data_IF_728491479287
#
_entry.id   IF_728491479287
#
_cell.length_a   1.000
_cell.length_b   1.000
_cell.length_c   1.000
_cell.angle_alpha   90.00
_cell.angle_beta   90.00
_cell.angle_gamma   90.00
#
_symmetry.space_group_name_H-M   'P 1'
#
loop_
_entity.id
_entity.type
_entity.pdbx_description
1 polymer ?
#
# COMPACT_ATOMS: atom_id res chain seq x y z
N UNK A 1 2.10 -2.59 16.21
CA UNK A 1 1.63 -2.33 14.62
C UNK A 1 0.58 -3.57 14.17
N UNK A 2 -0.42 -3.94 14.03
CA UNK A 2 -1.22 -5.46 13.54
C UNK A 2 -0.95 -4.46 11.93
N UNK A 3 -0.97 -6.13 10.75
CA UNK A 3 -0.94 -6.23 9.60
C UNK A 3 -2.12 -5.12 9.34
N UNK A 4 -3.27 -5.05 9.69
CA UNK A 4 -4.43 -4.34 9.42
C UNK A 4 -3.70 -3.18 9.43
N UNK A 5 -3.57 -2.78 10.72
CA UNK A 5 -3.10 -1.21 10.77
C UNK A 5 -2.07 -0.73 10.09
N UNK A 6 -1.05 -1.46 9.80
CA UNK A 6 -0.14 -1.26 8.59
C UNK A 6 -0.82 -0.94 7.01
N UNK A 7 -1.42 -2.30 6.48
CA UNK A 7 -2.30 -1.95 5.63
C UNK A 7 -2.91 -0.95 5.23
N UNK A 8 -3.52 -0.01 6.34
CA UNK A 8 -4.33 1.54 6.65
C UNK A 8 -3.50 2.41 6.54
N UNK A 9 -2.33 2.25 6.99
CA UNK A 9 -1.58 3.89 7.05
C UNK A 9 -0.73 3.19 5.59
N UNK A 10 -0.81 2.13 4.93
CA UNK A 10 -0.17 2.60 3.50
C UNK A 10 -1.55 2.99 2.57
N UNK A 11 -2.94 3.00 3.15
CA UNK A 11 -3.70 3.53 2.30
C UNK A 11 -4.16 4.96 2.03
N UNK A 12 -4.15 5.28 3.43
CA UNK A 12 -4.88 6.75 4.08
C UNK A 12 -3.80 7.67 3.91
N UNK A 13 -2.48 7.38 4.00
CA UNK A 13 -1.15 8.19 4.12
C UNK A 13 -0.29 8.37 3.39
N UNK A 14 0.34 7.30 2.95
CA UNK A 14 1.29 6.77 2.26
C UNK A 14 1.09 7.04 0.65
N UNK A 15 0.11 6.23 -0.21
CA UNK A 15 -0.64 6.50 -1.39
C UNK A 15 -0.90 7.65 -1.67
N UNK A 16 -1.73 8.30 -0.97
CA UNK A 16 -1.63 9.68 -1.57
C UNK A 16 -1.16 10.73 -1.69
N UNK A 17 0.03 10.28 -0.38
CA UNK A 17 1.46 11.66 -0.43
C UNK A 17 2.58 10.91 -1.80
N UNK A 18 2.29 9.76 -1.46
CA UNK A 18 3.08 9.51 -3.61
C UNK A 18 2.43 10.22 -4.50
N UNK A 19 1.37 10.17 -4.20
CA UNK A 19 -0.13 10.72 -5.26
C UNK A 19 0.21 11.92 -4.89
N UNK A 20 0.52 13.16 -4.38
CA UNK A 20 0.20 14.17 -4.49
C UNK A 20 2.02 15.26 -4.43
N UNK A 21 2.97 14.44 -4.12
CA UNK A 21 4.30 14.88 -3.64
C UNK A 21 5.38 14.05 -4.38
N UNK A 22 4.97 12.77 -4.82
CA UNK A 22 5.90 11.95 -5.45
C UNK A 22 7.23 11.35 -3.97
N UNK A 23 7.37 10.37 -4.38
CA UNK A 23 8.41 9.86 -3.34
C UNK A 23 9.87 9.33 -3.81
N UNK A 24 11.14 9.97 -3.60
CA UNK A 24 12.15 9.19 -3.60
C UNK A 24 12.89 8.83 -2.50
N UNK A 25 13.10 6.96 -2.91
CA UNK A 25 13.60 6.58 -2.00
C UNK A 25 14.80 6.02 -2.08
N UNK A 26 15.77 6.79 -1.32
CA UNK A 26 17.34 6.22 -1.77
C UNK A 26 17.94 5.24 -0.88
N UNK A 27 18.35 4.12 -1.65
CA UNK A 27 19.03 3.00 -1.32
C UNK A 27 20.33 3.20 -0.68
N UNK A 28 20.80 2.92 0.19
CA UNK A 28 22.49 3.19 0.97
C UNK A 28 23.69 2.47 -0.27
N UNK A 29 23.04 2.04 -1.22
CA UNK A 29 24.24 1.25 -2.40
C UNK A 29 24.02 2.17 -3.74
N UNK A 30 23.96 3.82 -3.50
CA UNK A 30 23.13 4.61 -4.33
C UNK A 30 22.97 4.16 -5.78
N UNK A 31 21.38 3.60 -5.13
CA UNK A 31 20.02 3.30 -6.19
C UNK A 31 19.24 4.17 -5.58
N UNK A 32 18.64 5.06 -6.56
CA UNK A 32 17.52 6.06 -6.55
C UNK A 32 16.41 5.68 -7.29
N UNK A 33 15.10 5.12 -6.38
CA UNK A 33 14.27 5.19 -6.79
C UNK A 33 13.19 6.02 -6.70
N UNK A 34 12.68 6.99 -7.53
CA UNK A 34 11.95 8.22 -7.87
C UNK A 34 10.65 7.87 -7.98
N UNK A 35 9.54 8.04 -7.54
CA UNK A 35 7.67 8.01 -8.04
C UNK A 35 7.86 9.17 -7.84
N UNK A 36 7.94 9.82 -9.86
CA UNK A 36 6.94 11.06 -9.97
C UNK A 36 5.48 10.72 -9.87
N UNK A 37 4.99 11.81 -9.36
CA UNK A 37 2.81 11.91 -9.64
C UNK A 37 3.00 12.04 -10.96
N UNK A 38 3.67 12.61 -12.08
CA UNK A 38 3.87 12.84 -12.73
C UNK A 38 3.53 12.30 -14.37
N UNK A 39 4.42 10.97 -13.94
CA UNK A 39 4.45 9.54 -14.26
C UNK A 39 3.10 8.76 -14.66
N UNK A 40 2.70 8.45 -15.34
CA UNK A 40 1.67 7.23 -15.89
C UNK A 40 1.63 6.28 -14.66
N UNK A 41 2.81 5.41 -14.60
CA UNK A 41 3.32 4.30 -14.25
C UNK A 41 3.07 4.37 -12.84
N UNK A 42 3.15 5.41 -11.88
CA UNK A 42 3.46 5.76 -10.84
C UNK A 42 1.79 5.39 -10.10
N UNK A 43 0.95 6.32 -10.99
CA UNK A 43 -0.64 6.29 -11.03
C UNK A 43 -0.88 4.62 -10.95
N UNK A 44 -0.77 4.57 -12.03
CA UNK A 44 -1.79 2.67 -12.48
C UNK A 44 -0.75 2.12 -10.89
N UNK A 45 0.56 2.05 -10.58
CA UNK A 45 1.11 1.72 -9.60
C UNK A 45 -0.25 1.76 -7.96
N UNK A 46 -0.11 2.99 -7.85
CA UNK A 46 -1.25 3.71 -6.98
C UNK A 46 -2.41 3.23 -6.78
N UNK A 47 -2.89 2.72 -8.11
CA UNK A 47 -4.36 2.30 -8.85
C UNK A 47 -4.22 0.52 -7.83
N UNK A 48 -3.38 0.38 -8.71
CA UNK A 48 -3.46 -1.41 -8.30
C UNK A 48 -3.48 -1.68 -6.47
N UNK A 49 -2.22 -0.65 -6.25
CA UNK A 49 -1.97 -1.02 -4.31
C UNK A 49 -3.23 -0.71 -3.56
N UNK A 50 -3.86 0.60 -4.11
CA UNK A 50 -5.10 1.11 -3.62
C UNK A 50 -6.22 -0.54 -3.75
N UNK A 51 -6.31 -0.83 -4.95
CA UNK A 51 -7.58 -1.80 -5.05
C UNK A 51 -7.04 -3.04 -4.16
N UNK A 52 -5.17 -3.95 -4.16
CA UNK A 52 -5.19 -4.38 -3.58
C UNK A 52 -4.95 -4.58 -1.79
N UNK A 53 -4.89 -3.56 -1.45
CA UNK A 53 -4.94 -3.28 0.44
C UNK A 53 -6.27 -3.07 1.07
N UNK A 54 -7.33 -2.15 -0.20
CA UNK A 54 -9.27 -2.29 0.07
C UNK A 54 -9.51 -3.59 0.00
N UNK A 55 -9.00 -4.81 -0.95
CA UNK A 55 -9.58 -5.99 -0.84
C UNK A 55 -9.12 -6.82 0.56
N UNK A 56 -7.78 -6.69 0.85
CA UNK A 56 -7.15 -7.19 1.82
C UNK A 56 -7.60 -7.04 3.51
N UNK A 57 -7.93 -5.83 3.42
CA UNK A 57 -8.89 -4.77 5.01
C UNK A 57 -10.22 -5.44 4.68
N UNK A 58 -10.86 -5.90 3.50
CA UNK A 58 -12.02 -6.12 3.67
C UNK A 58 -12.42 -7.55 3.66
N UNK A 59 -11.53 -8.44 3.00
CA UNK A 59 -11.37 -9.62 3.37
C UNK A 59 -11.48 -10.06 5.03
N UNK A 60 -13.19 -10.92 5.25
CA UNK A 60 -13.12 -11.44 6.64
C UNK A 60 -11.98 -11.81 7.42
N UNK A 61 -11.29 -11.64 8.32
CA UNK A 61 -10.92 -12.82 9.40
C UNK A 61 -11.95 -13.44 9.11
N UNK A 62 -11.65 -15.01 9.08
CA UNK A 62 -12.13 -15.96 8.65
C UNK A 62 -12.22 -16.32 10.57
N UNK A 63 -13.69 -16.91 10.75
CA UNK A 63 -14.00 -16.79 12.07
C UNK A 63 -13.11 -18.42 12.44
N UNK A 64 -12.32 -18.04 13.62
CA UNK A 64 -11.50 -19.05 13.93
C UNK A 64 -12.53 -20.02 14.63
N UNK A 65 -13.36 -21.11 14.02
CA UNK A 65 -13.99 -21.73 14.39
C UNK A 65 -13.54 -22.91 15.82
N UNK A 66 -13.51 -22.93 16.68
CA UNK A 66 -12.87 -23.92 17.85
C UNK A 66 -13.90 -25.07 17.46
N UNK A 67 -14.55 -25.49 16.68
CA UNK A 67 -15.07 -26.25 16.19
C UNK A 67 -15.49 -26.42 14.60
N UNK A 68 -14.12 -27.40 14.27
CA UNK A 68 -14.17 -27.78 12.74
C UNK A 68 -15.53 -28.69 12.27
N UNK A 69 -16.54 -28.50 12.06
CA UNK A 69 -17.21 -29.65 11.04
C UNK A 69 -17.99 -31.14 11.54
#
# INVERSE_FOLDING_TARGET
MTKREQYSFILRVLLPTIEREGLTIKTNGSGELTLSPEDPTVTCFIQDMRQRLTSALQRPVSPSSPYGI
#
